data_IF_951487101663
#
_entry.id   IF_951487101663
#
_cell.length_a   1.000
_cell.length_b   1.000
_cell.length_c   1.000
_cell.angle_alpha   90.00
_cell.angle_beta   90.00
_cell.angle_gamma   90.00
#
_symmetry.space_group_name_H-M   'P 1'
#
loop_
_entity.id
_entity.type
_entity.pdbx_description
1 polymer ?
#
# COMPACT_ATOMS: atom_id res chain seq x y z
N UNK A 1 -16.13 27.81 0.33
CA UNK A 1 -15.47 27.20 -1.19
C UNK A 1 -15.12 25.83 -0.04
N UNK A 2 -15.93 24.55 -0.93
CA UNK A 2 -15.51 23.48 -0.57
C UNK A 2 -14.88 22.82 -1.04
N UNK A 3 -13.58 22.93 -1.40
CA UNK A 3 -12.29 22.41 -1.98
C UNK A 3 -12.24 21.10 -2.47
N UNK A 4 -13.45 20.03 -2.82
CA UNK A 4 -12.99 18.66 -3.46
C UNK A 4 -12.68 17.65 -2.95
N UNK A 5 -13.05 17.07 -2.09
CA UNK A 5 -12.21 15.60 -1.50
C UNK A 5 -12.74 15.03 -3.11
N UNK A 6 -11.59 14.31 -3.70
CA UNK A 6 -11.55 13.19 -4.54
C UNK A 6 -10.20 12.79 -4.74
N UNK A 7 -9.75 11.24 -4.51
CA UNK A 7 -8.75 10.56 -5.01
C UNK A 7 -7.28 10.63 -3.92
N UNK A 8 -7.54 10.28 -2.76
CA UNK A 8 -6.52 10.43 -2.25
C UNK A 8 -6.69 8.74 -1.38
N UNK A 9 -7.46 8.11 -1.80
CA UNK A 9 -7.33 6.75 -0.72
C UNK A 9 -7.00 4.88 -1.69
N UNK A 10 -5.79 5.45 -0.88
CA UNK A 10 -4.84 4.09 -1.52
C UNK A 10 -5.32 2.99 -0.06
N UNK A 11 -6.40 3.27 0.26
CA UNK A 11 -6.89 1.89 1.17
C UNK A 11 -6.94 0.16 0.15
N UNK A 12 -6.28 -0.39 0.71
CA UNK A 12 -6.94 -1.82 -0.34
C UNK A 12 -6.68 -2.79 0.67
N UNK A 13 -7.93 -3.80 0.17
CA UNK A 13 -7.90 -4.63 0.96
C UNK A 13 -7.56 -6.33 0.25
N UNK A 14 -6.75 -7.06 0.92
CA UNK A 14 -6.18 -8.34 -0.49
C UNK A 14 -7.00 -9.54 0.67
N UNK A 15 -7.77 -10.38 -0.06
CA UNK A 15 -8.73 -11.47 1.05
C UNK A 15 -7.29 -12.53 0.33
N UNK A 16 -7.36 -13.53 1.19
CA UNK A 16 -6.96 -14.77 0.20
C UNK A 16 -8.14 -15.52 -0.31
N UNK A 17 -9.32 -15.24 -0.19
CA UNK A 17 -10.24 -15.75 -1.14
C UNK A 17 -10.02 -15.53 -2.53
N UNK A 18 -9.51 -14.04 -2.81
CA UNK A 18 -9.43 -13.53 -4.00
C UNK A 18 -8.43 -14.29 -4.51
N UNK A 19 -7.55 -14.24 -4.38
CA UNK A 19 -6.22 -15.16 -4.46
C UNK A 19 -4.95 -15.37 -3.56
N UNK A 20 -4.24 -16.73 -3.78
CA UNK A 20 -3.31 -17.04 -2.34
C UNK A 20 -2.19 -16.20 -2.46
N UNK A 21 -2.09 -15.56 -4.05
CA UNK A 21 -0.72 -15.06 -4.40
C UNK A 21 -1.07 -13.57 -5.25
N UNK A 22 -0.55 -12.68 -4.55
CA UNK A 22 -0.83 -11.57 -5.43
C UNK A 22 0.53 -10.47 -4.77
N UNK A 23 0.52 -9.20 -5.72
CA UNK A 23 1.26 -8.31 -5.66
C UNK A 23 0.81 -6.89 -5.52
N UNK A 24 1.34 -5.90 -4.84
CA UNK A 24 1.15 -4.57 -4.51
C UNK A 24 2.08 -3.05 -4.75
N UNK A 25 2.05 -2.69 -4.82
CA UNK A 25 3.04 -1.19 -5.18
C UNK A 25 2.43 -0.08 -4.35
N UNK A 26 2.91 0.64 -4.22
CA UNK A 26 3.00 2.32 -3.97
C UNK A 26 2.52 2.66 -5.16
N UNK A 27 1.50 3.74 -4.87
CA UNK A 27 0.67 4.67 -6.23
C UNK A 27 1.92 5.13 -6.94
N UNK A 28 1.78 5.34 -8.18
CA UNK A 28 2.11 5.82 -9.22
C UNK A 28 4.14 4.99 -9.49
N UNK A 29 4.06 3.86 -8.76
CA UNK A 29 5.10 2.79 -9.12
C UNK A 29 5.28 2.74 -10.47
N UNK A 30 6.27 2.30 -11.42
CA UNK A 30 7.76 2.55 -10.77
C UNK A 30 8.61 4.00 -10.50
N UNK A 31 7.01 5.12 -10.82
CA UNK A 31 7.49 6.55 -10.69
C UNK A 31 6.95 6.52 -8.98
N UNK A 32 7.34 8.09 -9.15
CA UNK A 32 7.37 8.80 -7.54
C UNK A 32 5.87 8.40 -7.30
N UNK A 33 5.72 7.86 -5.53
CA UNK A 33 5.03 8.37 -4.86
C UNK A 33 4.03 9.55 -4.21
N UNK A 34 2.88 9.88 -4.15
CA UNK A 34 2.44 11.31 -4.02
C UNK A 34 3.18 11.82 -2.42
N UNK A 35 3.37 13.07 -2.42
CA UNK A 35 3.65 13.95 -1.22
C UNK A 35 3.06 13.87 -0.28
N UNK A 36 2.90 13.42 1.28
CA UNK A 36 2.15 13.48 1.85
C UNK A 36 0.97 12.56 2.43
N UNK A 37 1.01 11.40 1.25
CA UNK A 37 0.23 10.68 1.59
C UNK A 37 -0.02 9.50 2.43
N UNK A 38 -0.58 9.04 2.73
CA UNK A 38 -1.28 7.99 4.08
C UNK A 38 -1.62 6.48 3.28
N UNK A 39 -1.12 5.56 3.23
CA UNK A 39 -1.90 4.18 2.36
C UNK A 39 -2.12 3.24 3.14
N UNK A 40 -3.21 2.31 2.92
CA UNK A 40 -3.57 1.55 4.17
C UNK A 40 -3.60 -0.10 3.41
N UNK A 41 -2.96 -0.87 3.48
CA UNK A 41 -3.12 -2.08 2.45
C UNK A 41 -2.80 -2.85 3.63
N UNK A 42 -4.01 -3.77 3.91
CA UNK A 42 -4.51 -4.76 4.75
C UNK A 42 -4.48 -6.55 3.82
N UNK A 43 -3.59 -6.87 4.43
CA UNK A 43 -3.60 -8.62 3.60
C UNK A 43 -4.61 -9.29 5.00
N UNK A 44 -5.72 -10.41 4.28
CA UNK A 44 -6.61 -10.96 5.04
C UNK A 44 -6.31 -12.39 5.07
N UNK A 45 -5.61 -13.36 5.22
CA UNK A 45 -5.61 -14.38 5.40
C UNK A 45 -6.67 -15.58 6.14
N UNK A 46 -6.94 -16.35 5.71
CA UNK A 46 -8.15 -17.50 6.54
C UNK A 46 -7.77 -18.13 7.43
N UNK A 47 -8.02 -18.28 8.51
CA UNK A 47 -7.46 -19.19 9.60
C UNK A 47 -6.54 -20.49 9.43
N UNK A 48 -5.76 -20.35 10.08
CA UNK A 48 -4.29 -21.23 10.09
C UNK A 48 -3.92 -20.90 9.21
N UNK A 49 -3.64 -19.80 8.18
CA UNK A 49 -2.71 -19.40 7.19
C UNK A 49 -1.49 -18.38 7.38
N UNK A 50 -0.59 -18.16 7.02
CA UNK A 50 0.67 -17.93 7.54
C UNK A 50 1.17 -16.44 6.09
N UNK A 51 0.49 -15.19 6.24
CA UNK A 51 1.22 -13.84 5.42
C UNK A 51 2.52 -14.06 4.97
N UNK A 52 2.79 -14.29 3.81
CA UNK A 52 4.42 -14.24 3.32
C UNK A 52 4.42 -12.98 2.31
N UNK A 53 5.16 -12.12 3.28
CA UNK A 53 5.55 -10.44 2.41
C UNK A 53 6.87 -9.84 2.30
N UNK A 54 7.48 -9.99 0.86
CA UNK A 54 8.25 -9.68 0.01
C UNK A 54 8.24 -8.67 -0.71
N UNK A 55 9.29 -8.05 -0.07
CA UNK A 55 9.76 -6.71 -1.07
C UNK A 55 10.49 -7.00 -1.96
N UNK A 56 10.42 -6.78 -3.37
CA UNK A 56 10.93 -6.75 -4.59
C UNK A 56 11.89 -5.36 -4.78
N UNK A 57 11.40 -3.94 -4.51
CA UNK A 57 12.18 -2.72 -4.59
C UNK A 57 11.26 -1.78 -3.43
N UNK A 58 11.78 -1.64 -2.59
CA UNK A 58 12.15 -0.49 -1.43
C UNK A 58 12.53 0.91 -1.59
N UNK A 59 11.89 1.99 -2.13
CA UNK A 59 12.49 2.68 -1.49
C UNK A 59 12.00 4.32 -0.98
N UNK A 60 12.34 5.08 -0.02
CA UNK A 60 11.67 6.39 1.09
C UNK A 60 12.67 7.20 1.25
N UNK A 61 11.74 8.55 1.16
CA UNK A 61 12.57 9.60 1.78
C UNK A 61 13.12 9.13 3.13
N UNK A 62 14.81 9.77 3.22
CA UNK A 62 15.02 9.27 5.02
C UNK A 62 14.81 10.77 5.67
N UNK A 63 14.71 10.71 6.87
CA UNK A 63 13.95 11.23 8.07
C UNK A 63 15.42 12.18 8.05
N UNK A 64 16.10 13.22 7.81
CA UNK A 64 17.13 14.02 8.41
C UNK A 64 16.52 14.23 9.47
N UNK A 65 16.24 13.98 11.03
CA UNK A 65 16.13 15.16 11.88
C UNK A 65 17.78 15.91 12.16
N UNK A 66 17.45 17.50 11.94
CA UNK A 66 18.79 18.08 12.04
C UNK A 66 18.34 18.80 13.38
#
# INVERSE_FOLDING_TARGET
MKERELEDDCSFNFYATDGLVGEFSSPNYPGLYPAEIVCDYKLIGRANEVILLQFIEFDIESSSHT
#
